data_IF_741924332569
#
_entry.id   IF_741924332569
#
_cell.length_a   1.000
_cell.length_b   1.000
_cell.length_c   1.000
_cell.angle_alpha   90.00
_cell.angle_beta   90.00
_cell.angle_gamma   90.00
#
_symmetry.space_group_name_H-M   'P 1'
#
loop_
_entity.id
_entity.type
_entity.pdbx_description
1 polymer ?
#
# COMPACT_ATOMS: atom_id res chain seq x y z
N UNK A 1 -7.35 -11.43 -0.72
CA UNK A 1 -8.09 -10.54 0.08
C UNK A 1 -7.30 -9.40 0.86
N UNK A 2 -6.51 -9.72 1.94
CA UNK A 2 -6.20 -9.49 2.90
C UNK A 2 -5.35 -8.21 2.80
N UNK A 3 -4.30 -8.22 1.84
CA UNK A 3 -3.62 -7.13 1.61
C UNK A 3 -4.47 -5.73 0.66
N UNK A 4 -5.63 -6.18 0.24
CA UNK A 4 -6.41 -4.92 0.05
C UNK A 4 -6.88 -4.13 1.85
N UNK A 5 -7.84 -5.04 2.03
CA UNK A 5 -7.68 -4.78 3.92
C UNK A 5 -6.96 -4.19 4.64
N UNK A 6 -5.89 -4.55 4.23
CA UNK A 6 -5.03 -4.18 5.25
C UNK A 6 -4.27 -2.34 4.91
N UNK A 7 -4.08 -2.55 3.26
CA UNK A 7 -3.92 -0.79 2.88
C UNK A 7 -5.53 -0.05 3.13
N UNK A 8 -6.33 -0.36 2.93
CA UNK A 8 -7.72 0.30 3.85
C UNK A 8 -7.28 0.38 5.08
N UNK A 9 -7.06 -0.75 5.84
CA UNK A 9 -7.13 0.00 7.20
C UNK A 9 -5.61 1.16 7.32
N UNK A 10 -4.63 0.88 6.96
CA UNK A 10 -3.56 1.16 7.24
C UNK A 10 -3.78 3.12 6.95
N UNK A 11 -5.22 2.99 5.92
CA UNK A 11 -5.20 4.19 5.17
C UNK A 11 -6.23 4.92 6.04
N UNK A 12 -7.34 4.26 6.62
CA UNK A 12 -8.15 4.60 7.64
C UNK A 12 -7.82 5.13 8.80
N UNK A 13 -6.98 4.26 9.33
CA UNK A 13 -5.90 4.91 10.77
C UNK A 13 -5.11 6.07 10.46
N UNK A 14 -4.48 6.62 9.67
CA UNK A 14 -3.85 7.85 9.27
C UNK A 14 -4.42 8.81 9.04
N UNK A 15 -5.97 8.54 8.04
CA UNK A 15 -6.52 9.49 7.16
C UNK A 15 -7.93 9.09 7.35
N UNK A 16 -8.78 9.10 8.93
CA UNK A 16 -9.92 8.81 9.19
C UNK A 16 -10.90 9.39 7.73
N UNK A 17 -10.88 10.47 7.82
CA UNK A 17 -11.89 11.78 6.94
C UNK A 17 -11.83 11.07 5.50
N UNK A 18 -10.97 10.07 5.09
CA UNK A 18 -11.22 9.92 3.87
C UNK A 18 -12.24 8.75 3.76
N UNK A 19 -13.19 8.72 4.59
CA UNK A 19 -14.25 7.78 4.47
C UNK A 19 -15.78 8.75 4.57
N UNK A 20 -15.43 9.91 4.52
CA UNK A 20 -16.52 10.71 4.59
C UNK A 20 -16.33 11.79 3.52
N UNK A 21 -14.88 12.47 3.49
CA UNK A 21 -14.66 13.26 2.54
C UNK A 21 -13.79 12.64 1.15
N UNK A 22 -13.57 11.34 1.19
CA UNK A 22 -12.90 10.43 -0.18
C UNK A 22 -11.81 11.09 -0.52
N UNK A 23 -11.42 10.44 -0.99
CA UNK A 23 -9.45 10.51 -1.64
C UNK A 23 -9.18 12.12 -2.43
N UNK A 24 -9.93 12.90 -2.47
CA UNK A 24 -9.90 14.41 -2.81
C UNK A 24 -9.06 14.80 -1.91
N UNK A 25 -9.21 14.32 0.00
CA UNK A 25 -9.04 14.97 1.38
C UNK A 25 -7.80 14.66 1.31
N UNK A 26 -6.99 13.42 0.50
CA UNK A 26 -5.89 12.69 0.55
C UNK A 26 -4.94 13.36 0.24
N UNK A 27 -3.51 13.20 0.98
CA UNK A 27 -2.12 13.79 0.01
C UNK A 27 -1.76 12.52 -0.77
N UNK A 28 -0.99 12.85 -1.82
CA UNK A 28 -0.47 11.66 -2.37
C UNK A 28 0.58 10.54 -1.39
N UNK A 29 -0.82 9.20 -2.09
CA UNK A 29 -0.15 8.32 -0.88
C UNK A 29 1.03 7.01 -1.93
N UNK A 30 1.94 7.25 -1.31
CA UNK A 30 2.94 6.02 -1.67
C UNK A 30 2.65 5.02 -0.86
N UNK A 31 2.80 3.75 -1.92
CA UNK A 31 2.84 2.48 -1.25
C UNK A 31 4.44 1.81 -1.38
N UNK A 32 4.99 1.01 -0.38
CA UNK A 32 6.02 0.53 -0.48
C UNK A 32 6.12 -1.19 -0.49
N UNK A 33 6.64 -1.73 -1.70
CA UNK A 33 6.47 -3.23 -1.26
C UNK A 33 7.71 -3.69 -2.11
N UNK A 34 8.12 -5.11 -1.37
CA UNK A 34 9.07 -5.37 -1.75
C UNK A 34 9.02 -6.27 -3.57
N UNK A 35 9.65 -6.40 -4.28
CA UNK A 35 9.95 -7.02 -5.35
C UNK A 35 9.24 -8.69 -5.66
N UNK A 36 9.58 -9.26 -4.44
CA UNK A 36 9.39 -9.96 -4.16
C UNK A 36 8.09 -10.94 -3.61
N UNK A 37 6.89 -9.75 -3.43
CA UNK A 37 5.89 -9.41 -2.98
C UNK A 37 4.55 -9.39 -3.99
N UNK A 38 3.63 -10.34 -3.70
CA UNK A 38 2.77 -10.74 -4.38
C UNK A 38 1.82 -9.46 -4.99
N UNK A 39 1.40 -9.73 -6.02
CA UNK A 39 1.09 -8.71 -7.13
C UNK A 39 -0.05 -8.16 -6.71
N UNK A 40 -0.64 -8.73 -5.78
CA UNK A 40 -2.35 -8.50 -4.97
C UNK A 40 -1.71 -6.64 -4.34
N UNK A 41 -0.93 -6.72 -3.88
CA UNK A 41 -0.41 -5.28 -3.48
C UNK A 41 -0.46 -4.39 -4.52
N UNK A 42 -0.12 -4.12 -5.67
CA UNK A 42 -0.23 -3.31 -6.59
C UNK A 42 -1.52 -3.07 -6.97
N UNK A 43 -2.19 -3.85 -7.37
CA UNK A 43 -3.94 -4.29 -7.62
C UNK A 43 -4.34 -3.63 -6.51
N UNK A 44 -4.39 -3.80 -5.15
CA UNK A 44 -5.05 -2.97 -4.06
C UNK A 44 -4.68 -1.45 -4.11
N UNK A 45 -3.54 -1.25 -4.67
CA UNK A 45 -3.56 0.56 -4.76
C UNK A 45 -4.36 0.82 -5.67
N UNK A 46 -4.57 0.35 -7.13
CA UNK A 46 -5.45 0.27 -7.92
C UNK A 46 -7.20 0.63 -7.61
N UNK A 47 -7.28 -0.49 -6.92
CA UNK A 47 -8.91 -0.85 -6.48
C UNK A 47 -9.21 0.39 -5.50
N UNK A 48 -7.83 1.03 -4.96
CA UNK A 48 -8.45 1.82 -3.74
C UNK A 48 -8.36 3.00 -3.98
N UNK A 49 -8.18 3.44 -5.20
CA UNK A 49 -7.86 4.48 -5.85
C UNK A 49 -6.95 5.34 -5.98
N UNK A 50 -5.71 4.83 -5.27
CA UNK A 50 -4.16 5.48 -4.91
C UNK A 50 -3.75 5.60 -5.99
N UNK A 51 -3.89 4.38 -7.15
CA UNK A 51 -3.03 4.88 -8.42
C UNK A 51 -1.69 3.64 -8.88
N UNK A 52 -2.48 2.80 -9.53
CA UNK A 52 -1.22 1.66 -9.76
C UNK A 52 0.38 2.18 -9.67
N UNK A 53 0.76 3.94 -10.04
CA UNK A 53 1.88 3.89 -10.36
C UNK A 53 1.98 4.57 -8.77
N UNK A 54 1.85 5.03 -7.50
CA UNK A 54 1.92 5.05 -6.50
C UNK A 54 2.77 3.68 -5.88
N UNK A 55 2.29 2.50 -6.11
CA UNK A 55 3.38 1.39 -6.03
C UNK A 55 4.35 0.96 -6.16
N UNK A 56 5.01 1.48 -5.05
CA UNK A 56 6.76 1.49 -5.24
C UNK A 56 7.07 0.36 -4.84
N UNK A 57 8.15 -0.37 -5.86
CA UNK A 57 8.38 -1.71 -6.17
C UNK A 57 10.23 -1.38 -5.12
N UNK A 58 9.91 -2.01 -3.63
CA UNK A 58 11.67 -1.88 -3.27
C UNK A 58 12.23 -3.12 -4.00
N UNK A 59 13.47 -2.96 -4.37
CA UNK A 59 14.03 -4.05 -4.89
C UNK A 59 14.40 -4.42 -3.33
N UNK A 60 14.70 -6.09 -2.90
CA UNK A 60 15.29 -6.70 -1.81
C UNK A 60 16.53 -6.88 -2.52
N UNK A 61 17.95 -6.63 -1.41
CA UNK A 61 19.15 -7.39 -1.76
C UNK A 61 18.45 -8.84 -0.99
N UNK A 62 19.22 -9.63 -2.00
CA UNK A 62 19.38 -11.09 -1.41
C UNK A 62 20.03 -11.36 -0.44
N UNK A 63 20.27 -10.47 0.64
CA UNK A 63 20.51 -10.95 1.79
C UNK A 63 19.75 -11.00 3.14
N UNK A 64 18.37 -10.32 3.05
CA UNK A 64 17.68 -9.74 4.12
C UNK A 64 16.12 -10.44 4.02
N UNK A 65 15.91 -11.81 3.63
CA UNK A 65 14.97 -12.87 4.04
C UNK A 65 15.00 -13.09 4.82
N UNK A 66 16.01 -13.44 6.16
CA UNK A 66 15.75 -13.80 7.42
C UNK A 66 17.23 -12.69 8.28
N UNK A 67 15.98 -11.59 9.24
CA UNK A 67 16.43 -11.04 10.40
C UNK A 67 15.60 -9.62 10.61
N UNK A 68 14.24 -10.27 11.13
CA UNK A 68 13.90 -10.02 12.26
C UNK A 68 14.04 -10.48 13.20
N UNK A 69 15.03 -10.46 14.22
CA UNK A 69 15.77 -10.72 15.28
C UNK A 69 16.52 -9.85 15.77
#
# INVERSE_FOLDING_TARGET
>A
MSNLYSVLLARYHLFPEVKTKGLTALPRLILFTLANSHYSVKKSAAVLGLGSENGVVVKCDDRQARRAE
#
